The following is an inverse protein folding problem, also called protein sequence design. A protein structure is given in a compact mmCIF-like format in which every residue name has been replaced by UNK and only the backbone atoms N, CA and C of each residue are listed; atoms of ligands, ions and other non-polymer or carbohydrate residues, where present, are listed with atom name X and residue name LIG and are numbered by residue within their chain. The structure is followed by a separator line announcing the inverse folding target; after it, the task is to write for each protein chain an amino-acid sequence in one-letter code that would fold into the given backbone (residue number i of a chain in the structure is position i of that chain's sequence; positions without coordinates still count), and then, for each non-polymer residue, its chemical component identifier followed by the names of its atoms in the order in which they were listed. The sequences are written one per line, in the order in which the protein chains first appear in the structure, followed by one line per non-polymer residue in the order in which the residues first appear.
data_IF_763214532135
#
_entry.id   IF_763214532135
#
_cell.length_a   1.000
_cell.length_b   1.000
_cell.length_c   1.000
_cell.angle_alpha   90.00
_cell.angle_beta   90.00
_cell.angle_gamma   90.00
#
_symmetry.space_group_name_H-M   'P 1'
#
loop_
_entity.id
_entity.type
_entity.pdbx_description
1 polymer ?
#
# COMPACT_ATOMS: atom_id res chain seq x y z
N UNK A 1 -15.25 16.10 25.07
CA UNK A 1 -15.95 17.10 24.85
C UNK A 1 -17.45 16.80 25.20
N UNK A 2 -18.14 15.38 25.40
CA UNK A 2 -19.50 15.49 25.39
C UNK A 2 -20.66 15.44 24.67
N UNK A 3 -20.43 16.10 23.79
CA UNK A 3 -20.90 16.39 22.12
C UNK A 3 -21.65 15.09 22.03
N UNK A 4 -23.15 14.68 22.66
CA UNK A 4 -23.75 13.21 21.72
C UNK A 4 -24.30 13.60 20.69
N UNK A 5 -24.13 14.68 20.48
CA UNK A 5 -25.50 14.96 19.15
C UNK A 5 -24.27 15.34 18.66
N UNK A 6 -23.19 15.53 17.62
CA UNK A 6 -22.10 15.57 17.19
C UNK A 6 -21.55 14.14 17.08
N UNK A 7 -21.36 12.97 18.08
CA UNK A 7 -20.67 11.79 17.94
C UNK A 7 -22.01 11.00 17.45
N UNK A 8 -23.42 11.13 17.34
CA UNK A 8 -24.80 10.03 16.45
C UNK A 8 -24.40 10.61 15.15
N UNK A 9 -24.07 12.32 15.00
CA UNK A 9 -24.10 12.64 13.35
C UNK A 9 -22.83 11.55 13.05
N UNK A 10 -21.79 12.06 13.22
CA UNK A 10 -20.56 11.40 13.03
C UNK A 10 -20.82 9.41 13.01
N UNK A 11 -21.60 9.36 13.55
CA UNK A 11 -21.71 7.66 13.65
C UNK A 11 -22.86 7.23 12.34
N UNK A 12 -23.89 7.98 12.37
CA UNK A 12 -24.72 7.67 11.45
C UNK A 12 -23.96 8.17 9.82
N UNK A 13 -23.32 9.08 9.70
CA UNK A 13 -22.40 8.97 8.17
C UNK A 13 -21.69 8.06 7.99
N UNK A 14 -20.45 7.43 9.10
CA UNK A 14 -19.55 6.77 9.29
C UNK A 14 -20.59 5.00 8.38
N UNK A 15 -21.95 4.81 9.05
CA UNK A 15 -22.66 3.53 8.80
C UNK A 15 -23.48 3.93 7.36
N UNK A 16 -23.30 5.37 6.99
CA UNK A 16 -23.86 5.91 5.76
C UNK A 16 -23.06 5.11 4.69
N UNK A 17 -21.99 5.49 4.78
CA UNK A 17 -20.46 5.77 3.89
C UNK A 17 -20.18 4.04 3.77
N UNK A 18 -19.78 3.40 4.88
CA UNK A 18 -19.55 1.93 5.34
C UNK A 18 -20.51 1.14 4.02
N UNK A 19 -21.86 1.50 4.47
CA UNK A 19 -23.04 0.71 3.32
C UNK A 19 -23.05 0.68 2.02
N UNK A 20 -22.57 2.20 1.92
CA UNK A 20 -22.80 2.78 0.55
C UNK A 20 -21.35 1.78 -0.54
N UNK A 21 -20.21 1.67 0.35
CA UNK A 21 -18.98 1.04 0.10
C UNK A 21 -19.13 -0.45 -0.32
N UNK A 22 -20.11 -0.99 0.51
CA UNK A 22 -20.07 -2.61 0.31
C UNK A 22 -20.55 -2.78 -0.90
N UNK A 23 -21.88 -1.75 -1.20
CA UNK A 23 -22.69 -2.40 -2.19
C UNK A 23 -22.52 -1.42 -3.90
N UNK A 24 -21.47 -0.43 -3.76
CA UNK A 24 -20.78 0.48 -5.04
C UNK A 24 -19.19 -0.18 -5.05
N UNK A 25 -18.42 -0.67 -3.93
CA UNK A 25 -16.96 -0.34 -4.31
C UNK A 25 -16.24 -1.63 -4.52
N UNK A 26 -17.91 -3.12 -4.01
CA UNK A 26 -17.28 -4.52 -4.41
C UNK A 26 -17.63 -4.84 -6.00
N UNK A 27 -16.22 -4.82 -6.69
CA UNK A 27 -16.74 -5.60 -7.99
C UNK A 27 -16.27 -6.58 -7.97
N UNK A 28 -16.82 -8.06 -8.99
CA UNK A 28 -16.58 -8.98 -9.60
C UNK A 28 -15.24 -9.10 -10.62
N UNK A 29 -14.35 -9.18 -10.42
CA UNK A 29 -12.56 -9.12 -11.04
C UNK A 29 -12.77 -10.94 -11.79
N UNK A 30 -12.37 -10.41 -13.34
CA UNK A 30 -12.46 -12.33 -13.77
C UNK A 30 -11.39 -12.91 -13.15
N UNK A 31 -10.15 -12.69 -12.73
CA UNK A 31 -9.06 -13.44 -12.20
C UNK A 31 -9.21 -13.55 -10.94
N UNK A 32 -9.16 -12.17 -10.13
CA UNK A 32 -8.78 -12.27 -8.46
C UNK A 32 -10.60 -12.05 -7.90
N UNK A 33 -11.61 -12.72 -8.31
CA UNK A 33 -12.68 -12.32 -7.91
C UNK A 33 -13.24 -11.23 -7.54
N UNK A 34 -14.02 -11.22 -6.17
CA UNK A 34 -14.20 -9.81 -5.85
C UNK A 34 -13.11 -9.27 -4.77
N UNK A 35 -12.95 -8.07 -5.86
CA UNK A 35 -11.87 -6.50 -5.37
C UNK A 35 -12.79 -6.05 -4.84
N UNK A 36 -12.19 -4.88 -4.19
CA UNK A 36 -12.53 -2.86 -4.47
C UNK A 36 -11.76 -2.56 -5.29
N UNK A 37 -12.76 -1.91 -5.94
CA UNK A 37 -12.80 -0.58 -7.19
C UNK A 37 -11.54 0.38 -6.29
N UNK A 38 -10.90 1.06 -7.07
CA UNK A 38 -9.98 2.41 -6.55
C UNK A 38 -10.99 3.78 -6.40
N UNK A 39 -11.70 3.73 -7.74
CA UNK A 39 -12.59 5.18 -7.88
C UNK A 39 -14.27 4.32 -8.49
N UNK A 40 -15.13 4.84 -7.75
CA UNK A 40 -16.19 4.46 -8.56
C UNK A 40 -17.34 5.50 -9.02
N UNK A 41 -18.02 5.68 -9.44
CA UNK A 41 -18.94 7.01 -9.74
C UNK A 41 -20.41 6.78 -9.20
N UNK A 42 -21.18 6.18 -8.75
CA UNK A 42 -22.60 4.99 -8.74
C UNK A 42 -22.87 5.08 -9.81
N UNK A 43 -22.76 5.38 -10.97
CA UNK A 43 -23.28 5.02 -12.39
C UNK A 43 -23.61 3.43 -13.07
N UNK A 44 -21.83 2.71 -12.19
CA UNK A 44 -21.62 1.25 -12.60
C UNK A 44 -20.25 1.37 -12.79
N UNK A 45 -19.30 2.66 -13.31
CA UNK A 45 -18.54 2.39 -14.18
C UNK A 45 -17.04 2.38 -12.42
N UNK A 46 -16.28 1.48 -12.74
CA UNK A 46 -14.84 1.35 -12.02
C UNK A 46 -13.70 1.60 -11.91
N UNK A 47 -12.97 2.25 -11.55
CA UNK A 47 -11.04 2.55 -11.86
C UNK A 47 -10.81 0.99 -11.11
N UNK A 48 -9.97 0.44 -11.55
CA UNK A 48 -9.29 -1.01 -11.45
C UNK A 48 -8.11 -0.49 -11.04
N UNK A 49 -7.30 -0.37 -10.10
CA UNK A 49 -5.73 0.12 -9.96
C UNK A 49 -5.33 0.19 -8.45
N UNK A 50 -4.01 0.70 -8.32
CA UNK A 50 -4.00 1.19 -6.81
C UNK A 50 -2.61 2.54 -7.10
N UNK A 51 -2.73 3.46 -6.00
CA UNK A 51 -1.89 4.47 -5.98
C UNK A 51 -0.95 3.63 -4.85
N UNK A 52 0.48 4.44 -5.05
CA UNK A 52 1.50 4.06 -3.37
C UNK A 52 1.01 4.66 -2.79
N UNK A 53 0.01 6.01 -2.86
CA UNK A 53 0.28 7.12 -1.60
C UNK A 53 -0.80 6.21 -0.55
N UNK A 54 -0.61 6.68 0.60
CA UNK A 54 -1.81 5.87 1.53
C UNK A 54 -2.83 7.26 1.84
N UNK A 55 -4.03 6.96 1.70
CA UNK A 55 -4.70 6.17 1.56
C UNK A 55 -5.22 5.32 -0.16
N UNK A 56 -4.56 4.24 0.21
CA UNK A 56 -4.18 3.24 -1.00
C UNK A 56 -5.27 1.86 -0.53
N UNK A 57 -5.68 1.02 -1.89
CA UNK A 57 -6.10 0.06 -1.38
C UNK A 57 -5.19 -1.14 -0.97
N UNK A 58 -3.96 -1.32 -0.87
CA UNK A 58 -2.96 -1.91 -0.47
C UNK A 58 -2.74 -1.86 1.17
N UNK A 59 -3.40 -0.23 1.78
CA UNK A 59 -2.48 0.01 3.08
C UNK A 59 -3.78 0.18 3.64
N UNK A 60 -5.53 0.03 3.28
CA UNK A 60 -6.39 -0.08 3.97
C UNK A 60 -6.30 -0.87 5.56
N UNK A 61 -5.90 -2.09 5.53
CA UNK A 61 -5.47 -2.54 7.06
C UNK A 61 -4.16 -2.31 7.50
N UNK A 62 -3.88 -1.38 7.20
CA UNK A 62 -2.65 -0.53 8.06
C UNK A 62 -3.18 0.48 9.11
N UNK A 63 -4.44 1.45 7.93
CA UNK A 63 -5.02 2.22 8.51
C UNK A 63 -6.36 1.61 9.63
N UNK A 64 -6.65 0.71 9.52
CA UNK A 64 -7.94 -0.16 10.14
C UNK A 64 -8.43 0.11 9.51
N UNK A 65 -8.89 0.55 8.25
CA UNK A 65 -10.34 0.52 7.60
C UNK A 65 -10.49 -0.80 7.13
N UNK A 66 -10.38 -1.71 7.00
CA UNK A 66 -10.48 -3.19 6.65
C UNK A 66 -9.36 -4.28 7.35
N UNK A 67 -10.02 -5.16 8.13
CA UNK A 67 -9.29 -6.59 8.56
C UNK A 67 -8.78 -6.95 7.58
N UNK A 68 -7.56 -7.38 8.11
CA UNK A 68 -6.35 -7.91 7.37
C UNK A 68 -7.15 -9.17 6.52
N UNK A 69 -7.60 -9.75 7.52
CA UNK A 69 -7.89 -11.25 6.77
C UNK A 69 -9.36 -11.53 5.88
N UNK A 70 -9.84 -9.92 5.56
CA UNK A 70 -10.97 -9.89 4.75
C UNK A 70 -10.26 -10.16 3.31
N UNK A 71 -11.38 -11.68 2.69
CA UNK A 71 -11.33 -12.08 1.76
C UNK A 71 -11.34 -10.76 0.65
N UNK A 72 -12.12 -10.36 0.80
CA UNK A 72 -12.31 -9.12 -0.45
C UNK A 72 -10.87 -8.15 -0.60
N UNK A 73 -10.02 -8.26 0.89
CA UNK A 73 -8.95 -7.32 0.37
C UNK A 73 -7.99 -8.12 0.50
N UNK A 74 -7.69 -9.50 0.63
CA UNK A 74 -7.01 -10.27 -0.07
C UNK A 74 -6.74 -10.71 -1.65
N UNK A 75 -7.82 -10.38 -2.04
CA UNK A 75 -8.14 -10.42 -3.47
C UNK A 75 -7.74 -9.22 -4.04
N UNK A 76 -8.19 -7.95 -3.48
CA UNK A 76 -7.18 -6.84 -3.69
C UNK A 76 -5.98 -6.66 -3.85
N UNK A 77 -5.46 -7.11 -3.02
CA UNK A 77 -3.87 -7.46 -2.36
C UNK A 77 -3.04 -7.75 -3.59
N UNK A 78 -3.39 -8.92 -3.94
CA UNK A 78 -3.36 -9.81 -5.44
C UNK A 78 -3.68 -8.80 -6.17
N UNK A 79 -4.53 -8.64 -6.90
CA UNK A 79 -4.98 -7.66 -8.00
C UNK A 79 -3.74 -6.25 -8.24
N UNK A 80 -3.97 -5.26 -6.69
CA UNK A 80 -2.80 -4.29 -7.12
C UNK A 80 -1.64 -4.72 -7.33
N UNK A 81 -1.11 -5.76 -6.76
CA UNK A 81 0.45 -6.43 -6.56
C UNK A 81 1.01 -7.18 -7.69
N UNK A 82 -0.20 -6.98 -9.32
CA UNK A 82 -0.01 -7.99 -10.72
C UNK A 82 -0.05 -6.64 -11.60
N UNK A 83 0.09 -6.80 -12.50
CA UNK A 83 0.29 -6.48 -14.26
C UNK A 83 -0.83 -6.28 -14.84
N UNK A 84 -1.94 -6.59 -13.58
CA UNK A 84 -3.71 -5.97 -13.68
C UNK A 84 -3.68 -4.49 -13.15
N UNK A 85 -2.98 -4.36 -12.20
CA UNK A 85 -2.47 -2.99 -11.83
C UNK A 85 -1.69 -2.09 -12.84
N UNK A 86 -2.42 -1.38 -13.76
CA UNK A 86 -1.97 -0.31 -15.17
C UNK A 86 -0.48 0.34 -13.88
N UNK A 87 -0.09 0.69 -12.78
CA UNK A 87 0.26 1.20 -11.79
C UNK A 87 1.40 0.53 -11.08
N UNK A 88 1.18 -0.99 -11.40
CA UNK A 88 2.50 -1.61 -10.87
C UNK A 88 3.63 -2.05 -11.86
N UNK A 89 4.55 -1.79 -11.42
CA UNK A 89 5.83 -2.30 -12.32
C UNK A 89 6.74 -3.08 -11.70
N UNK A 90 7.54 -3.77 -12.35
CA UNK A 90 8.60 -5.18 -12.15
C UNK A 90 9.79 -5.14 -13.19
N UNK A 91 10.92 -4.86 -12.19
CA UNK A 91 11.97 -4.34 -13.81
C UNK A 91 12.95 -4.96 -12.97
N UNK A 92 14.28 -4.40 -13.26
CA UNK A 92 15.87 -4.85 -13.11
C UNK A 92 16.54 -4.47 -11.63
N UNK A 93 15.82 -3.19 -10.48
CA UNK A 93 15.74 -2.66 -9.84
C UNK A 93 15.00 -3.33 -8.75
N UNK A 94 13.66 -3.65 -8.95
CA UNK A 94 12.82 -4.12 -8.20
C UNK A 94 11.21 -4.01 -8.58
N UNK A 95 10.46 -4.40 -8.21
CA UNK A 95 8.67 -4.29 -7.96
C UNK A 95 8.25 -3.39 -7.12
N UNK A 96 6.57 -2.97 -7.54
CA UNK A 96 5.75 -2.04 -6.52
C UNK A 96 4.86 -1.21 -7.14
N UNK A 97 4.17 -0.45 -6.94
CA UNK A 97 3.12 0.10 -7.03
C UNK A 97 3.70 1.83 -7.29
N UNK A 98 3.53 2.26 -7.96
CA UNK A 98 3.43 3.99 -8.65
C UNK A 98 2.33 4.75 -8.03
N UNK A 99 2.09 5.50 -9.53
CA UNK A 99 0.89 6.46 -9.77
C UNK A 99 0.85 7.30 -11.14
N UNK A 100 0.00 7.84 -11.67
CA UNK A 100 0.23 8.66 -12.30
C UNK A 100 0.97 10.06 -12.31
N UNK A 101 1.37 10.09 -11.01
CA UNK A 101 2.14 11.38 -10.68
C UNK A 101 3.45 11.83 -11.13
N UNK A 102 3.92 10.57 -10.77
CA UNK A 102 5.24 10.66 -12.07
C UNK A 102 5.28 10.29 -12.98
N UNK A 103 4.53 9.35 -13.04
CA UNK A 103 4.16 9.10 -14.71
C UNK A 103 4.86 7.04 -14.49
N UNK A 104 5.09 6.75 -15.76
CA UNK A 104 5.16 5.54 -16.25
C UNK A 104 6.44 4.83 -15.42
N UNK A 105 6.73 3.86 -14.68
CA UNK A 105 7.43 3.21 -14.70
C UNK A 105 8.32 3.38 -13.15
N UNK A 106 8.02 4.32 -12.80
CA UNK A 106 8.23 4.93 -11.28
C UNK A 106 7.54 4.12 -10.45
N UNK A 107 8.28 3.14 -9.47
CA UNK A 107 8.14 2.52 -8.12
C UNK A 107 7.93 3.80 -6.78
N UNK A 108 7.27 3.44 -5.89
CA UNK A 108 7.39 4.54 -4.55
C UNK A 108 7.70 3.31 -3.68
N UNK A 109 8.64 3.91 -3.03
CA UNK A 109 9.07 2.99 -1.74
C UNK A 109 7.69 2.72 -0.71
N UNK A 110 7.28 3.48 -0.69
CA UNK A 110 5.62 3.22 0.00
C UNK A 110 4.57 2.48 -0.46
N UNK A 111 4.76 1.97 -1.40
CA UNK A 111 4.10 0.84 -1.74
C UNK A 111 4.76 -0.35 -1.18
N UNK A 112 6.00 -0.24 -0.85
CA UNK A 112 6.95 -1.55 -0.71
C UNK A 112 6.74 -1.94 0.83
N UNK A 113 6.88 -0.50 1.83
CA UNK A 113 6.20 -0.25 3.02
C UNK A 113 4.88 -0.88 3.45
N UNK A 114 4.10 -0.84 2.95
CA UNK A 114 2.91 -0.83 2.84
C UNK A 114 2.22 -2.72 2.56
N UNK A 115 3.07 -2.52 1.68
CA UNK A 115 3.12 -4.03 1.44
C UNK A 115 3.68 -4.86 2.29
N UNK A 116 4.77 -4.81 3.05
CA UNK A 116 5.38 -5.14 4.21
C UNK A 116 5.02 -5.08 5.59
N UNK A 117 3.99 -3.73 6.12
CA UNK A 117 3.62 -3.44 6.95
C UNK A 117 1.96 -4.85 7.20
N UNK A 118 1.31 -5.30 5.79
CA UNK A 118 -0.22 -5.50 5.57
C UNK A 118 0.87 -7.13 4.91
N UNK A 119 1.61 -7.38 5.30
CA UNK A 119 2.43 -8.90 5.30
C UNK A 119 2.06 -9.80 6.70
N UNK A 120 1.63 -11.09 6.01
CA UNK A 120 1.44 -12.25 7.13
C UNK A 120 2.49 -13.38 7.28
N UNK A 121 3.33 -13.03 6.20
CA UNK A 121 4.59 -14.04 6.05
C UNK A 121 6.13 -13.49 5.78
N UNK A 122 7.16 -14.32 6.86
CA UNK A 122 8.30 -13.62 6.75
C UNK A 122 8.96 -13.59 6.30
N UNK A 123 8.63 -14.17 4.92
CA UNK A 123 9.94 -13.93 3.79
C UNK A 123 9.60 -12.67 2.99
N UNK A 124 8.02 -12.95 3.08
CA UNK A 124 7.17 -11.41 2.18
C UNK A 124 8.19 -9.99 2.93
N UNK A 125 8.00 -10.02 4.33
CA UNK A 125 8.36 -8.87 5.00
C UNK A 125 9.72 -8.94 4.80
N UNK A 126 10.90 -9.96 4.81
CA UNK A 126 12.38 -9.66 4.25
C UNK A 126 12.46 -9.26 2.95
N UNK A 127 12.00 -9.55 2.02
CA UNK A 127 11.98 -9.14 0.28
C UNK A 127 11.60 -8.02 0.70
N UNK A 128 10.80 -7.41 1.45
CA UNK A 128 10.38 -6.12 1.26
C UNK A 128 11.54 -4.95 1.39
N UNK A 129 12.23 -5.72 2.94
CA UNK A 129 13.24 -4.97 3.42
C UNK A 129 14.23 -4.93 2.72
N UNK A 130 14.73 -6.03 2.29
CA UNK A 130 15.82 -6.01 1.32
C UNK A 130 15.90 -5.73 0.03
N UNK A 131 14.41 -5.60 -0.31
CA UNK A 131 13.92 -4.00 -1.57
C UNK A 131 14.63 -2.56 -1.29
N UNK A 132 14.00 -2.09 -0.55
CA UNK A 132 13.67 -0.49 0.47
C UNK A 132 15.72 -0.56 0.59
N UNK A 133 16.24 -1.52 1.17
CA UNK A 133 17.70 -1.10 1.55
C UNK A 133 18.47 -0.91 0.29
N UNK A 134 18.27 -1.95 -0.94
CA UNK A 134 18.88 -1.63 -2.00
C UNK A 134 18.61 -1.11 -3.27
N UNK A 135 17.26 -0.03 -2.72
CA UNK A 135 16.79 0.70 -4.26
C UNK A 135 16.77 2.06 -3.15
N UNK A 136 17.86 2.38 -2.52
CA UNK A 136 17.98 3.69 -1.74
C UNK A 136 19.09 4.68 -2.32
N UNK A 137 19.62 3.99 -3.61
CA UNK A 137 20.12 4.71 -3.91
C UNK A 137 21.93 4.88 -3.38
N UNK A 138 22.29 4.33 -2.66
CA UNK A 138 23.44 4.37 -1.41
C UNK A 138 23.37 6.07 -0.38
N UNK A 139 21.91 6.20 -0.42
CA UNK A 139 21.92 7.40 0.16
C UNK A 139 21.35 7.57 1.28
N UNK A 140 20.95 6.44 1.99
CA UNK A 140 20.73 6.35 3.70
C UNK A 140 19.19 6.66 3.88
N UNK A 141 18.35 6.83 2.78
CA UNK A 141 17.00 7.60 2.48
C UNK A 141 16.17 7.18 2.02
N UNK A 142 14.70 7.36 2.43
CA UNK A 142 13.40 6.63 1.47
C UNK A 142 13.50 8.12 0.67
N UNK A 143 13.09 7.68 -0.98
CA UNK A 143 12.69 8.55 -1.97
C UNK A 143 10.76 8.68 -2.17
N UNK A 144 10.76 9.34 -3.09
CA UNK A 144 9.39 9.19 -3.43
C UNK A 144 8.82 8.16 -4.30
N UNK A 145 9.76 8.61 -4.86
CA UNK A 145 9.46 7.45 -6.24
C UNK A 145 11.25 6.74 -6.79
N UNK A 146 11.28 5.35 -7.26
CA UNK A 146 12.51 5.07 -8.22
C UNK A 146 12.27 4.31 -9.64
N UNK A 147 12.84 4.43 -10.45
CA UNK A 147 12.59 3.78 -11.86
C UNK A 147 12.80 2.11 -11.60
N UNK A 148 11.76 1.54 -12.49
CA UNK A 148 11.68 0.00 -12.30
C UNK A 148 13.11 -0.62 -13.27
N UNK A 149 14.21 0.58 -13.68
CA UNK A 149 15.00 -0.01 -14.85
C UNK A 149 16.34 -0.07 -13.63
N UNK A 150 16.40 1.33 -12.88
CA UNK A 150 17.93 1.68 -12.02
C UNK A 150 17.25 2.52 -11.04
N UNK A 151 17.54 2.20 -9.74
CA UNK A 151 17.29 2.73 -8.70
C UNK A 151 17.77 4.07 -8.28
N UNK A 152 18.79 4.40 -8.73
CA UNK A 152 19.80 5.73 -8.90
C UNK A 152 19.13 6.83 -9.44
N UNK A 153 17.85 6.81 -10.46
CA UNK A 153 16.86 7.33 -11.15
C UNK A 153 15.79 7.63 -9.90
N UNK A 154 15.66 8.69 -9.10
CA UNK A 154 14.64 8.47 -8.54
C UNK A 154 14.66 10.00 -8.19
N UNK A 155 12.86 10.48 -7.32
CA UNK A 155 12.52 11.62 -7.19
C UNK A 155 12.86 11.93 -5.57
N UNK A 156 12.74 13.14 -5.21
CA UNK A 156 13.23 13.75 -3.79
C UNK A 156 13.72 12.76 -3.15
N UNK A 157 14.86 13.67 -2.71
CA UNK A 157 16.26 12.92 -2.30
C UNK A 157 16.02 13.31 -0.59
N UNK A 158 14.72 14.11 -0.33
CA UNK A 158 14.39 14.66 0.80
C UNK A 158 13.31 14.44 0.88
N UNK A 159 12.58 13.32 2.01
CA UNK A 159 11.11 13.25 1.80
C UNK A 159 10.98 12.75 3.20
N UNK A 160 10.40 13.64 4.37
CA UNK A 160 10.90 13.47 5.35
C UNK A 160 9.50 12.48 5.69
N UNK A 161 8.42 12.11 5.02
CA UNK A 161 6.74 11.61 5.40
C UNK A 161 7.33 10.07 5.17
N UNK A 162 8.77 9.46 4.27
CA UNK A 162 8.84 7.96 3.75
C UNK A 162 10.00 7.77 4.53
N UNK A 163 10.82 8.49 5.38
CA UNK A 163 11.68 8.09 5.76
C UNK A 163 10.58 8.13 7.58
N UNK A 164 10.02 8.40 8.55
CA UNK A 164 9.22 8.39 9.04
C UNK A 164 8.23 6.80 9.44
N UNK A 165 8.06 6.47 7.88
CA UNK A 165 7.13 4.93 7.59
C UNK A 165 8.28 4.27 7.76
N UNK A 166 9.57 3.97 7.12
CA UNK A 166 10.85 3.24 7.06
C UNK A 166 10.69 2.91 8.81
N UNK A 167 11.16 4.13 9.45
CA UNK A 167 11.94 4.65 10.80
C UNK A 167 10.73 3.64 11.74
N UNK A 168 9.21 3.86 10.94
CA UNK A 168 7.95 2.67 11.98
C UNK A 168 8.09 1.71 11.98
N UNK A 169 8.18 1.36 10.47
CA UNK A 169 8.27 -0.39 9.86
C UNK A 169 9.16 -1.15 10.66
N UNK A 170 10.25 -0.20 11.04
CA UNK A 170 11.18 -1.18 11.13
C UNK A 170 11.21 -1.35 13.09
N UNK A 171 10.99 -0.42 13.66
CA UNK A 171 10.72 -0.47 14.96
C UNK A 171 9.24 -1.21 15.56
N UNK A 172 8.32 -0.86 14.18
CA UNK A 172 6.86 -2.47 14.16
C UNK A 172 7.49 -3.70 14.73
N UNK A 173 7.85 -4.06 13.57
CA UNK A 173 8.86 -5.58 13.35
C UNK A 173 9.61 -5.39 14.43
N UNK A 174 10.81 -4.73 15.03
CA UNK A 174 11.03 -5.23 16.40
C UNK A 174 9.84 -5.64 17.88
N UNK A 175 9.35 -4.76 17.85
CA UNK A 175 8.25 -4.80 19.02
C UNK A 175 7.49 -6.08 18.61
N UNK A 176 7.41 -6.21 17.59
CA UNK A 176 6.62 -7.81 17.08
C UNK A 176 7.19 -9.05 17.21
N UNK A 177 8.44 -8.88 17.86
CA UNK A 177 9.62 -9.86 17.72
C UNK A 177 9.98 -10.56 17.20
N UNK A 178 10.26 -9.43 15.42
CA UNK A 178 11.18 -10.31 14.57
C UNK A 178 12.73 -9.52 14.00
N UNK A 179 13.57 -9.17 15.32
CA UNK A 179 14.59 -8.72 14.83
C UNK A 179 15.78 -9.53 14.83
N UNK A 180 15.08 -11.37 15.03
CA UNK A 180 16.23 -11.77 13.95
C UNK A 180 15.71 -12.35 12.78
N UNK A 181 14.59 -12.12 12.54
CA UNK A 181 14.22 -11.88 10.47
C UNK A 181 15.28 -10.44 9.80
N UNK A 182 14.96 -9.28 10.71
CA UNK A 182 15.92 -8.49 10.17
C UNK A 182 17.45 -8.76 10.28
N UNK A 183 17.74 -9.23 11.14
CA UNK A 183 19.18 -9.77 11.24
C UNK A 183 19.85 -10.75 10.60
N UNK A 184 18.59 -11.20 9.90
CA UNK A 184 19.25 -12.58 8.86
C UNK A 184 19.67 -11.88 7.19
N UNK A 185 19.22 -10.30 7.39
CA UNK A 185 19.35 -9.44 5.95
C UNK A 185 20.69 -9.33 5.88
N UNK A 186 21.64 -9.95 5.06
CA UNK A 186 23.29 -9.27 4.90
C UNK A 186 23.61 -8.88 3.90
#
# INVERSE_FOLDING_TARGET
NGERELAAECTALADEVAGALQQYAVVEHPEFGKIYAFEVDGFGSAQLMDDANVPSLLAMPYLGDVERTDPIYENTRRFVWSTENPYFWRGAAGEGIGGPHIGVEMIWPMSIMMRAFTATDDEEIRDCICQLITTDAGTGFMHESFSRHDAADFTRAWFAWQNTLFGELILKLVNDGKTDLLNSIR
#
